data_IF_750663211134
#
_entry.id   IF_750663211134
#
_cell.length_a   1.000
_cell.length_b   1.000
_cell.length_c   1.000
_cell.angle_alpha   90.00
_cell.angle_beta   90.00
_cell.angle_gamma   90.00
#
_symmetry.space_group_name_H-M   'P 1'
#
loop_
_entity.id
_entity.type
_entity.pdbx_description
1 polymer ?
#
# COMPACT_ATOMS: atom_id res chain seq x y z
N UNK A 1 -9.63 -6.20 -0.90
CA UNK A 1 -9.21 -5.20 -0.92
C UNK A 1 -10.18 -4.27 -1.00
N UNK A 2 -9.96 -2.80 -0.29
CA UNK A 2 -10.77 -1.75 -0.31
C UNK A 2 -9.92 -0.32 -0.07
N UNK A 3 -10.24 0.47 -1.75
CA UNK A 3 -9.88 1.67 -1.87
C UNK A 3 -10.89 2.60 -1.96
N UNK A 4 -10.45 3.74 -1.13
CA UNK A 4 -11.56 5.21 -1.51
C UNK A 4 -10.53 6.51 -1.72
N UNK A 5 -11.28 6.93 -2.15
CA UNK A 5 -11.02 8.59 -2.43
C UNK A 5 -11.33 9.38 -1.67
N UNK A 6 -10.05 10.39 -1.11
CA UNK A 6 -10.40 11.07 -0.30
C UNK A 6 -11.53 12.25 -0.29
N UNK A 7 -11.96 12.08 -1.71
CA UNK A 7 -13.00 13.38 -2.17
C UNK A 7 -14.27 12.46 -1.61
N UNK A 8 -14.73 11.82 -1.17
CA UNK A 8 -15.42 10.80 -0.27
C UNK A 8 -15.69 11.62 0.63
N UNK A 9 -16.92 11.86 1.46
CA UNK A 9 -17.33 12.35 2.42
C UNK A 9 -16.38 11.54 3.62
N UNK A 10 -16.26 12.16 5.04
CA UNK A 10 -15.69 11.30 5.97
C UNK A 10 -17.00 10.37 6.22
N UNK A 11 -15.90 8.81 6.88
CA UNK A 11 -17.47 7.93 7.26
C UNK A 11 -18.36 8.26 8.40
N UNK A 12 -19.64 8.75 8.09
CA UNK A 12 -19.96 8.80 8.82
C UNK A 12 -20.49 7.88 9.74
N UNK A 13 -20.28 7.88 10.96
CA UNK A 13 -19.98 6.96 11.78
C UNK A 13 -19.22 6.53 11.74
N UNK A 14 -18.42 6.15 13.09
CA UNK A 14 -17.29 5.62 13.08
C UNK A 14 -16.83 5.81 15.10
N UNK A 15 -16.58 4.56 15.45
CA UNK A 15 -15.25 4.65 16.76
C UNK A 15 -13.74 4.43 16.78
N UNK A 16 -13.26 5.98 17.05
CA UNK A 16 -11.82 5.94 17.44
C UNK A 16 -11.23 4.49 18.85
N UNK A 17 -10.81 3.69 18.55
CA UNK A 17 -10.57 3.01 19.57
C UNK A 17 -9.94 4.61 21.08
N UNK A 18 -9.55 4.45 22.59
CA UNK A 18 -9.04 4.92 22.93
C UNK A 18 -7.22 5.41 23.11
N UNK A 19 -6.98 4.48 22.82
CA UNK A 19 -5.70 4.64 21.91
C UNK A 19 -5.11 5.66 21.35
N UNK A 20 -6.46 5.20 19.72
CA UNK A 20 -5.74 5.63 18.65
C UNK A 20 -6.93 7.64 18.97
N UNK A 21 -7.49 7.54 19.67
CA UNK A 21 -7.64 8.90 20.56
C UNK A 21 -6.69 10.00 20.87
N UNK A 22 -5.72 8.81 22.08
CA UNK A 22 -4.65 9.59 22.45
C UNK A 22 -3.81 9.90 21.38
N UNK A 23 -3.49 8.97 20.70
CA UNK A 23 -2.33 9.01 19.74
C UNK A 23 -2.66 10.03 18.29
N UNK A 24 -4.30 10.45 17.77
CA UNK A 24 -4.64 11.52 17.46
C UNK A 24 -4.49 12.84 18.24
N UNK A 25 -4.44 12.95 19.48
CA UNK A 25 -4.07 14.33 20.26
C UNK A 25 -2.84 14.39 20.21
N UNK A 26 -1.73 13.72 20.07
CA UNK A 26 -0.18 13.77 19.81
C UNK A 26 0.05 14.45 18.47
N UNK A 27 -0.85 14.64 17.43
CA UNK A 27 -0.78 15.30 16.22
C UNK A 27 -1.44 16.33 15.50
N UNK A 28 -1.03 17.55 15.07
CA UNK A 28 -1.64 18.68 14.65
C UNK A 28 -1.95 19.13 13.03
N UNK A 29 -2.98 19.46 13.33
CA UNK A 29 -3.63 19.95 11.58
C UNK A 29 -3.95 18.77 11.07
N UNK A 30 -3.23 18.84 9.66
CA UNK A 30 -3.60 17.65 8.42
C UNK A 30 -3.14 16.32 8.56
N UNK A 31 -1.88 16.13 9.49
CA UNK A 31 -1.96 14.95 10.37
C UNK A 31 -2.47 14.50 11.04
N UNK A 32 -3.46 14.84 12.02
CA UNK A 32 -4.40 14.67 12.82
C UNK A 32 -6.03 14.62 12.06
N UNK A 33 -6.20 15.04 11.23
CA UNK A 33 -7.45 14.75 10.38
C UNK A 33 -6.86 13.54 9.18
N UNK A 34 -5.85 13.55 8.87
CA UNK A 34 -5.60 11.91 8.05
C UNK A 34 -5.96 11.00 8.82
N UNK A 35 -4.73 11.18 9.89
CA UNK A 35 -4.65 10.05 11.07
C UNK A 35 -6.24 9.60 11.58
N UNK A 36 -7.19 10.34 12.14
CA UNK A 36 -7.95 9.61 12.28
C UNK A 36 -8.88 8.97 10.88
N UNK A 37 -8.88 10.15 9.74
CA UNK A 37 -10.33 9.61 8.97
C UNK A 37 -9.31 8.02 8.18
N UNK A 38 -8.19 7.75 8.42
CA UNK A 38 -7.55 6.89 7.79
C UNK A 38 -7.86 5.02 8.74
N UNK A 39 -8.23 5.34 10.50
CA UNK A 39 -8.55 4.18 11.28
C UNK A 39 -10.07 4.22 11.50
N UNK A 40 -10.88 5.17 10.91
CA UNK A 40 -12.13 5.03 11.03
C UNK A 40 -12.22 4.43 9.61
N UNK A 41 -12.04 4.78 8.73
CA UNK A 41 -12.04 3.86 7.45
C UNK A 41 -11.47 2.25 7.69
N UNK A 42 -10.44 2.12 8.20
CA UNK A 42 -9.68 0.81 8.29
C UNK A 42 -10.78 0.11 9.25
N UNK A 43 -11.12 0.33 10.40
CA UNK A 43 -12.04 -0.48 11.53
C UNK A 43 -13.30 -0.45 10.81
N UNK A 44 -13.89 0.33 9.96
CA UNK A 44 -15.34 0.16 9.12
C UNK A 44 -15.13 -0.73 8.26
N UNK A 45 -13.78 -1.04 7.05
CA UNK A 45 -13.71 -2.00 5.98
C UNK A 45 -13.20 -3.64 6.79
N UNK A 46 -12.60 -3.17 7.97
CA UNK A 46 -13.05 -4.84 8.93
C UNK A 46 -13.90 -4.92 9.58
N UNK A 47 -14.71 -4.41 9.77
CA UNK A 47 -15.66 -4.10 10.58
C UNK A 47 -16.86 -5.43 9.84
N UNK A 48 -16.86 -4.70 8.75
CA UNK A 48 -17.71 -5.35 7.35
C UNK A 48 -16.79 -7.03 7.40
N UNK A 49 -15.86 -6.84 6.90
CA UNK A 49 -15.00 -8.04 6.92
C UNK A 49 -15.33 -9.41 7.82
N UNK A 50 -15.35 -9.02 9.18
CA UNK A 50 -15.10 -10.02 10.54
C UNK A 50 -16.54 -9.83 10.77
N UNK A 51 -18.01 -9.22 10.52
CA UNK A 51 -18.95 -9.23 10.91
C UNK A 51 -18.60 -8.82 12.43
N UNK A 52 -18.48 -7.64 12.52
CA UNK A 52 -18.33 -6.89 13.88
C UNK A 52 -18.85 -5.34 14.13
N UNK A 53 -18.91 -4.76 14.85
CA UNK A 53 -18.49 -3.52 15.41
C UNK A 53 -17.42 -2.47 14.86
N UNK A 54 -17.23 -1.89 14.31
CA UNK A 54 -15.91 -1.05 14.49
C UNK A 54 -15.19 -0.76 15.23
N UNK A 55 -15.92 -0.49 16.37
CA UNK A 55 -15.66 -0.45 18.02
C UNK A 55 -14.53 -1.81 18.40
N UNK A 56 -15.08 -3.01 17.95
CA UNK A 56 -14.35 -4.41 18.21
C UNK A 56 -13.61 -4.64 17.80
N UNK A 57 -12.96 -4.10 16.46
CA UNK A 57 -12.10 -4.48 15.51
C UNK A 57 -10.64 -4.57 16.70
N UNK A 58 -10.04 -5.28 16.42
CA UNK A 58 -8.90 -5.01 17.05
C UNK A 58 -7.58 -4.99 16.34
N UNK A 59 -7.65 -3.54 15.68
CA UNK A 59 -6.74 -2.87 14.93
C UNK A 59 -5.64 -1.98 15.90
N UNK A 60 -4.38 -2.45 15.42
CA UNK A 60 -3.26 -1.63 16.47
C UNK A 60 -2.74 -1.37 14.90
N UNK A 61 -2.51 0.81 15.14
CA UNK A 61 -2.13 1.11 13.49
C UNK A 61 -1.84 2.47 14.32
N UNK A 62 -0.48 2.47 15.51
CA UNK A 62 0.01 3.76 16.07
C UNK A 62 0.63 4.78 15.05
N UNK A 63 0.92 6.13 15.02
CA UNK A 63 1.39 7.05 13.83
C UNK A 63 2.84 6.66 13.30
N UNK A 64 2.98 6.44 12.08
CA UNK A 64 4.31 6.19 11.91
C UNK A 64 4.85 4.83 12.10
N UNK A 65 3.88 3.82 11.98
CA UNK A 65 4.25 2.18 11.88
C UNK A 65 3.02 1.99 11.32
N UNK A 66 3.44 0.47 10.52
CA UNK A 66 2.02 -0.36 9.85
C UNK A 66 0.72 -0.87 10.50
N UNK A 67 -0.21 -0.69 9.72
CA UNK A 67 -1.14 -1.28 10.95
C UNK A 67 -1.30 -2.57 11.12
N UNK A 68 -1.53 -3.19 12.00
CA UNK A 68 -1.54 -4.91 12.34
C UNK A 68 -2.58 -5.26 13.28
N UNK A 69 -2.90 -6.67 12.96
CA UNK A 69 -3.93 -7.19 13.87
C UNK A 69 -3.38 -8.32 14.15
N UNK A 70 -4.00 -8.74 15.63
CA UNK A 70 -3.29 -10.01 16.20
C UNK A 70 -3.79 -11.14 15.77
N UNK A 71 -2.26 -12.23 16.15
CA UNK A 71 -2.33 -13.51 15.57
C UNK A 71 -3.63 -14.43 15.66
N UNK A 72 -3.91 -15.04 14.06
CA UNK A 72 -5.25 -15.62 14.13
C UNK A 72 -6.29 -14.56 13.21
N UNK A 73 -5.75 -13.21 12.74
CA UNK A 73 -6.61 -12.26 12.42
C UNK A 73 -6.34 -12.18 11.07
N UNK A 74 -5.13 -12.27 10.60
CA UNK A 74 -4.40 -11.97 9.06
C UNK A 74 -3.67 -11.02 9.29
N UNK A 75 -3.56 -10.72 8.28
CA UNK A 75 -2.18 -9.83 7.77
C UNK A 75 -3.18 -8.44 7.06
N UNK A 76 -2.84 -7.27 7.54
CA UNK A 76 -3.16 -5.74 6.77
C UNK A 76 -2.19 -4.82 6.43
N UNK A 77 -2.45 -4.29 5.49
CA UNK A 77 -1.58 -3.40 4.62
C UNK A 77 -2.70 -2.24 3.97
N UNK A 78 -1.58 -1.13 4.52
CA UNK A 78 -2.31 0.03 4.20
C UNK A 78 -0.83 1.30 3.31
N UNK A 79 -1.56 1.44 2.03
CA UNK A 79 -1.30 2.95 1.45
C UNK A 79 -2.07 3.63 1.04
N UNK A 80 -1.66 4.57 0.79
CA UNK A 80 -2.41 6.51 0.75
C UNK A 80 -1.48 6.86 -0.40
N UNK A 81 -2.08 7.41 -1.01
CA UNK A 81 -1.22 8.70 -1.88
C UNK A 81 -1.91 10.04 -1.68
N UNK A 82 -1.91 11.18 -2.26
CA UNK A 82 -2.54 12.40 -1.82
C UNK A 82 -4.09 12.47 -2.03
N UNK A 83 -4.47 11.64 -2.68
CA UNK A 83 -6.23 12.01 -2.94
C UNK A 83 -7.21 10.40 -2.80
N UNK A 84 -6.40 9.39 -2.26
CA UNK A 84 -7.21 8.22 -1.84
C UNK A 84 -6.25 7.23 -0.73
N UNK A 85 -6.76 6.29 -0.48
CA UNK A 85 -6.58 4.91 0.24
C UNK A 85 -6.59 3.74 0.03
N UNK A 86 -5.49 3.02 -0.35
CA UNK A 86 -5.86 1.47 -0.13
C UNK A 86 -5.57 0.67 1.10
N UNK A 87 -6.42 -0.77 1.30
CA UNK A 87 -6.28 -1.05 2.13
C UNK A 87 -6.23 -2.98 1.70
N UNK A 88 -5.79 -3.84 1.57
CA UNK A 88 -5.50 -5.34 1.52
C UNK A 88 -5.69 -5.94 3.08
N UNK A 89 -6.60 -7.16 3.19
CA UNK A 89 -6.32 -7.73 4.05
C UNK A 89 -6.17 -9.25 3.31
N UNK A 90 -5.88 -9.96 3.93
CA UNK A 90 -5.75 -11.33 4.16
C UNK A 90 -5.12 -12.36 5.59
N UNK A 91 -5.58 -13.69 4.90
CA UNK A 91 -5.33 -14.46 5.93
C UNK A 91 -3.37 -15.21 5.58
N UNK A 92 -2.75 -14.61 4.42
CA UNK A 92 -1.48 -14.81 4.20
C UNK A 92 -0.92 -13.59 4.52
N UNK A 93 0.57 -13.34 4.46
CA UNK A 93 0.89 -12.01 3.95
C UNK A 93 0.72 -11.67 2.95
N UNK A 94 0.46 -9.93 3.28
CA UNK A 94 0.03 -8.97 2.14
C UNK A 94 0.68 -7.95 2.42
N UNK A 95 1.04 -7.07 0.91
CA UNK A 95 1.18 -6.17 1.23
C UNK A 95 0.93 -4.85 -0.45
N UNK A 96 0.05 -3.82 -0.19
CA UNK A 96 -0.66 -3.25 -1.63
C UNK A 96 0.36 -1.67 -1.18
N UNK A 97 0.15 -1.21 -2.39
CA UNK A 97 0.88 0.22 -3.13
C UNK A 97 -0.31 0.64 -3.83
N UNK A 98 -0.44 2.30 -3.52
CA UNK A 98 -1.18 3.24 -4.58
C UNK A 98 -0.66 4.08 -4.83
N UNK A 99 -0.21 5.17 -5.82
CA UNK A 99 -0.22 5.85 -6.68
C UNK A 99 -0.52 6.81 -7.84
N UNK A 100 -0.82 7.45 -8.11
CA UNK A 100 -1.38 8.41 -8.54
C UNK A 100 -0.77 8.44 -10.26
N UNK A 101 -1.37 7.77 -11.19
CA UNK A 101 -1.02 7.80 -12.56
C UNK A 101 -0.31 8.77 -12.92
N UNK A 102 -0.70 9.84 -12.80
CA UNK A 102 -0.49 11.20 -13.40
C UNK A 102 0.39 11.99 -12.18
N UNK A 103 1.34 11.28 -11.51
CA UNK A 103 2.22 11.67 -10.14
C UNK A 103 3.92 12.39 -11.43
N UNK A 104 4.13 13.13 -10.92
CA UNK A 104 5.60 14.15 -11.61
C UNK A 104 6.66 13.65 -11.17
N UNK A 105 7.55 13.17 -11.37
CA UNK A 105 8.89 12.79 -10.75
C UNK A 105 10.08 12.57 -11.82
N UNK A 106 11.27 12.66 -10.98
CA UNK A 106 12.43 12.02 -12.30
C UNK A 106 13.04 10.81 -12.38
N UNK A 107 11.67 10.71 -12.79
CA UNK A 107 11.92 8.92 -13.46
C UNK A 107 13.16 8.22 -13.43
N UNK A 108 13.85 8.82 -14.54
CA UNK A 108 15.28 7.89 -14.61
C UNK A 108 16.43 8.38 -13.65
N UNK A 109 16.15 9.10 -13.03
CA UNK A 109 17.16 9.29 -11.36
C UNK A 109 16.61 8.18 -10.32
N UNK A 110 15.50 8.23 -10.31
CA UNK A 110 14.89 7.73 -9.40
C UNK A 110 14.98 5.96 -9.30
N UNK A 111 14.74 5.71 -10.70
CA UNK A 111 15.26 4.41 -11.15
C UNK A 111 16.99 3.92 -10.97
N UNK A 112 17.36 4.60 -11.38
CA UNK A 112 18.96 5.03 -11.52
C UNK A 112 19.49 4.49 -9.35
N UNK A 113 18.68 5.30 -9.20
CA UNK A 113 19.18 5.02 -7.31
C UNK A 113 18.28 4.01 -6.62
N UNK A 114 17.30 3.82 -7.08
CA UNK A 114 17.09 2.39 -6.12
C UNK A 114 16.47 1.46 -7.13
N UNK A 115 16.41 1.15 -8.37
CA UNK A 115 16.03 -0.07 -8.81
C UNK A 115 17.24 -1.29 -8.94
N UNK A 116 16.78 -2.13 -9.33
CA UNK A 116 17.83 -3.61 -9.46
C UNK A 116 18.52 -3.31 -10.69
N UNK A 117 19.40 -3.58 -11.44
CA UNK A 117 20.65 -3.67 -12.43
C UNK A 117 19.18 -4.38 -13.53
N UNK A 118 18.33 -5.23 -13.36
CA UNK A 118 17.35 -6.19 -14.33
C UNK A 118 16.29 -5.27 -14.40
N UNK A 119 15.71 -4.22 -13.30
CA UNK A 119 14.62 -3.52 -13.44
C UNK A 119 15.43 -2.02 -14.28
N UNK A 120 16.29 -1.74 -14.10
CA UNK A 120 16.84 -0.71 -15.07
C UNK A 120 17.69 -0.99 -16.67
N UNK A 121 17.79 -2.26 -16.81
CA UNK A 121 17.99 -2.56 -18.10
C UNK A 121 16.35 -2.96 -18.78
N UNK A 122 15.43 -3.48 -18.08
CA UNK A 122 14.06 -3.34 -18.91
C UNK A 122 13.48 -1.87 -19.26
N UNK A 123 14.03 -0.62 -18.78
CA UNK A 123 13.56 0.50 -18.52
C UNK A 123 14.58 1.43 -19.85
N UNK A 124 16.14 0.96 -19.83
CA UNK A 124 16.71 1.38 -20.74
C UNK A 124 16.28 2.02 -22.38
N UNK A 125 15.09 1.05 -22.88
CA UNK A 125 14.83 1.34 -24.51
C UNK A 125 13.34 2.64 -24.26
N UNK A 126 13.13 2.81 -22.77
CA UNK A 126 11.99 3.54 -22.72
C UNK A 126 12.29 5.19 -22.31
N UNK A 127 11.74 6.22 -23.06
CA UNK A 127 11.47 7.62 -23.07
C UNK A 127 10.31 8.41 -22.47
N UNK A 128 10.59 9.44 -22.05
CA UNK A 128 9.83 10.36 -21.64
C UNK A 128 8.23 9.97 -21.16
N UNK A 129 7.16 9.95 -21.26
CA UNK A 129 5.96 9.70 -20.46
C UNK A 129 5.59 7.86 -20.42
N UNK A 130 5.99 7.10 -21.43
CA UNK A 130 6.40 5.35 -21.49
C UNK A 130 7.46 5.50 -20.11
N UNK A 131 8.67 5.69 -20.27
CA UNK A 131 9.42 5.55 -19.31
C UNK A 131 8.73 5.73 -17.62
N UNK A 132 8.40 7.07 -17.56
CA UNK A 132 7.45 7.74 -16.74
C UNK A 132 6.69 6.48 -15.58
N UNK A 133 5.84 5.82 -16.63
CA UNK A 133 4.54 4.79 -16.49
C UNK A 133 5.67 3.41 -15.60
N UNK A 134 6.17 3.22 -16.79
CA UNK A 134 6.84 2.11 -16.62
C UNK A 134 7.72 2.24 -15.11
N UNK A 135 8.53 3.21 -14.63
CA UNK A 135 8.97 3.26 -13.34
C UNK A 135 8.12 3.29 -12.29
N UNK A 136 6.93 4.07 -12.49
CA UNK A 136 5.99 4.07 -11.73
C UNK A 136 5.13 3.05 -11.33
N UNK A 137 5.09 1.58 -12.20
CA UNK A 137 4.65 0.54 -12.21
C UNK A 137 5.59 -0.24 -11.60
N UNK A 138 7.28 -0.24 -11.64
CA UNK A 138 7.84 -1.08 -10.64
C UNK A 138 7.86 -0.12 -9.38
N UNK A 139 7.83 0.68 -8.94
CA UNK A 139 7.77 1.45 -7.91
C UNK A 139 6.76 0.95 -7.27
N UNK A 140 5.37 1.13 -7.61
CA UNK A 140 4.40 0.31 -6.45
C UNK A 140 4.53 -1.30 -6.68
N UNK A 141 5.13 -1.74 -7.16
CA UNK A 141 5.55 -3.18 -6.76
C UNK A 141 6.77 -3.69 -5.91
N UNK A 142 7.35 -2.50 -6.21
CA UNK A 142 8.75 -2.93 -5.05
C UNK A 142 7.96 -2.74 -3.69
N UNK A 143 7.59 -1.56 -3.91
CA UNK A 143 6.80 -0.91 -2.11
C UNK A 143 5.58 -1.93 -1.80
N UNK A 144 4.66 -2.50 -2.69
CA UNK A 144 3.96 -3.68 -2.28
C UNK A 144 4.90 -4.74 -1.59
N UNK A 145 5.77 -5.19 -2.57
CA UNK A 145 6.49 -6.46 -1.73
C UNK A 145 7.30 -6.04 -0.83
N UNK A 146 7.85 -4.63 -0.35
CA UNK A 146 8.75 -4.58 0.84
C UNK A 146 7.59 -4.56 2.35
N UNK A 147 6.44 -3.93 2.23
CA UNK A 147 4.92 -4.00 2.68
C UNK A 147 4.42 -5.50 2.75
N UNK A 148 4.56 -6.58 2.38
CA UNK A 148 4.40 -8.16 2.39
C UNK A 148 5.13 -8.50 3.35
N UNK A 149 6.57 -7.83 2.87
CA UNK A 149 8.16 -8.37 3.48
C UNK A 149 8.15 -8.25 5.31
N UNK A 150 6.87 -6.71 5.32
CA UNK A 150 7.47 -6.20 6.64
C UNK A 150 8.47 -5.67 6.83
N UNK A 151 9.41 -5.09 5.67
CA UNK A 151 10.63 -4.51 5.37
C UNK A 151 10.98 -3.09 5.64
N UNK A 152 12.01 -2.75 5.20
CA UNK A 152 12.20 -1.26 5.59
C UNK A 152 12.79 -0.72 3.87
N UNK A 153 11.72 0.66 3.42
CA UNK A 153 11.81 1.17 2.17
C UNK A 153 12.82 1.61 1.86
N UNK A 154 14.19 2.25 2.77
CA UNK A 154 15.43 2.67 3.50
C UNK A 154 16.72 1.49 2.53
N UNK A 155 15.99 0.41 3.16
CA UNK A 155 16.94 -1.12 3.13
C UNK A 155 16.46 -1.83 2.02
N UNK A 156 15.40 -1.95 1.69
CA UNK A 156 14.81 -2.80 0.91
C UNK A 156 14.46 -2.70 -0.43
N UNK A 157 14.32 -0.93 -0.78
CA UNK A 157 14.00 -0.84 -2.33
C UNK A 157 15.21 -0.78 -3.66
N UNK A 158 16.20 -1.25 -3.08
CA UNK A 158 17.47 -1.42 -4.00
C UNK A 158 17.40 -2.93 -4.34
N UNK A 159 16.79 -3.98 -3.41
CA UNK A 159 16.89 -5.58 -2.92
C UNK A 159 15.54 -5.97 -4.22
N UNK A 160 14.40 -5.71 -4.64
CA UNK A 160 13.32 -6.14 -4.49
C UNK A 160 13.75 -5.73 -6.04
N UNK A 161 13.52 -6.87 -7.09
CA UNK A 161 13.44 -6.66 -8.80
C UNK A 161 11.87 -7.11 -9.01
N UNK A 162 11.08 -6.11 -9.70
CA UNK A 162 9.69 -6.16 -10.31
C UNK A 162 9.95 -5.77 -11.25
N UNK A 163 10.19 -6.41 -12.35
CA UNK A 163 10.34 -6.40 -13.85
C UNK A 163 8.71 -6.20 -14.26
N UNK A 164 8.24 -5.50 -15.12
CA UNK A 164 7.09 -4.91 -15.45
C UNK A 164 6.32 -6.46 -16.67
N UNK A 165 7.07 -7.22 -16.33
CA UNK A 165 6.64 -8.72 -17.19
C UNK A 165 6.16 -9.66 -16.30
N UNK A 166 6.89 -9.56 -15.55
CA UNK A 166 7.05 -10.46 -14.33
C UNK A 166 5.56 -10.51 -13.37
N UNK A 167 4.95 -11.03 -13.40
CA UNK A 167 3.97 -11.46 -12.01
C UNK A 167 4.36 -11.95 -10.74
N UNK A 168 5.62 -11.66 -10.79
CA UNK A 168 6.47 -12.19 -9.40
C UNK A 168 7.86 -11.30 -8.86
N UNK A 169 7.79 -10.54 -8.06
CA UNK A 169 9.04 -9.74 -7.49
C UNK A 169 9.73 -10.72 -6.46
N UNK A 170 10.98 -11.13 -6.92
CA UNK A 170 12.41 -11.58 -5.83
C UNK A 170 13.54 -10.60 -5.27
N UNK A 171 13.61 -10.70 -3.91
CA UNK A 171 14.85 -10.19 -3.40
C UNK A 171 15.71 -10.72 -3.45
N UNK A 172 16.64 -9.78 -3.63
CA UNK A 172 18.40 -10.31 -4.25
C UNK A 172 19.06 -10.74 -2.71
N UNK A 173 18.85 -10.12 -1.69
CA UNK A 173 19.76 -10.51 -0.12
C UNK A 173 19.04 -12.01 -0.18
N UNK A 174 17.65 -12.08 -0.04
CA UNK A 174 16.57 -13.12 0.84
C UNK A 174 16.32 -13.89 0.39
N UNK A 175 16.71 -13.75 -0.66
CA UNK A 175 16.12 -14.72 -2.03
C UNK A 175 14.76 -14.89 -2.03
N UNK A 176 13.44 -14.56 -0.96
CA UNK A 176 12.64 -14.29 -1.08
C UNK A 176 11.84 -13.96 -2.57
N UNK A 177 10.44 -14.60 -2.88
CA UNK A 177 9.72 -14.31 -3.82
C UNK A 177 8.53 -14.48 -3.84
N UNK A 178 7.55 -13.23 -4.16
CA UNK A 178 6.23 -12.95 -4.06
C UNK A 178 5.30 -12.46 -5.46
N UNK A 179 4.28 -13.37 -5.43
CA UNK A 179 3.65 -12.70 -6.33
C UNK A 179 2.78 -11.26 -6.54
N UNK A 180 2.87 -10.65 -7.27
CA UNK A 180 2.58 -9.00 -7.63
C UNK A 180 1.44 -9.65 -8.43
N UNK A 181 0.26 -8.53 -8.32
CA UNK A 181 -0.73 -7.99 -9.14
C UNK A 181 -0.85 -6.42 -9.25
N UNK A 182 -0.95 -6.10 -10.75
CA UNK A 182 -0.96 -4.69 -10.60
C UNK A 182 -1.62 -4.09 -11.33
N UNK A 183 -2.81 -3.33 -10.96
CA UNK A 183 -3.90 -2.86 -12.21
C UNK A 183 -3.99 -0.87 -11.82
N UNK A 184 -4.74 -0.98 -12.86
CA UNK A 184 -5.32 0.78 -12.71
C UNK A 184 -6.96 0.83 -12.63
N UNK A 185 -6.82 1.62 -11.02
CA UNK A 185 -8.13 2.57 -11.08
C UNK A 185 -8.27 3.86 -11.16
N UNK A 186 -8.45 4.03 -12.52
CA UNK A 186 -8.30 5.67 -13.25
C UNK A 186 -8.71 6.75 -11.88
N UNK A 187 -8.10 7.34 -11.46
CA UNK A 187 -6.46 7.85 -11.87
C UNK A 187 -5.78 7.12 -11.11
N UNK A 188 -5.76 5.77 -10.84
CA UNK A 188 -4.59 4.98 -9.79
C UNK A 188 -4.15 4.39 -10.34
N UNK A 189 -2.56 4.03 -9.78
CA UNK A 189 -2.15 2.33 -10.45
C UNK A 189 -2.23 2.00 -8.97
N UNK A 190 -2.47 0.57 -8.48
CA UNK A 190 -2.19 0.14 -7.31
C UNK A 190 -1.61 -1.08 -7.53
N UNK A 191 -0.79 -1.62 -6.83
CA UNK A 191 -0.07 -3.07 -6.62
C UNK A 191 -0.39 -4.12 -5.63
N UNK A 192 -0.57 -5.45 -5.54
CA UNK A 192 -0.95 -6.13 -4.14
C UNK A 192 0.37 -7.03 -4.40
N UNK A 193 1.01 -7.12 -3.02
CA UNK A 193 2.02 -8.29 -3.05
C UNK A 193 1.40 -9.43 -1.95
N UNK A 194 1.54 -10.57 -2.72
CA UNK A 194 0.88 -11.75 -1.64
C UNK A 194 0.42 -13.18 -2.10
N UNK A 195 0.15 -13.89 -1.70
CA UNK A 195 -0.13 -15.17 -1.97
C UNK A 195 -1.38 -15.20 -2.27
N UNK A 196 -2.27 -16.07 -3.64
CA UNK A 196 -3.67 -16.55 -3.99
C UNK A 196 -4.28 -15.12 -5.14
N UNK A 197 -5.39 -15.26 -5.08
CA UNK A 197 -5.94 -14.94 -6.26
C UNK A 197 -6.53 -13.24 -5.20
N UNK A 198 -6.67 -12.22 -5.87
CA UNK A 198 -6.92 -10.90 -5.11
C UNK A 198 -8.40 -11.21 -5.84
N UNK A 199 -8.92 -11.07 -4.46
CA UNK A 199 -10.40 -10.74 -4.32
C UNK A 199 -11.55 -9.64 -4.70
N UNK A 200 -12.45 -9.21 -4.93
CA UNK A 200 -13.10 -8.14 -5.40
C UNK A 200 -12.73 -6.77 -4.46
N UNK A 201 -12.38 -5.70 -5.25
CA UNK A 201 -12.19 -4.60 -5.29
C UNK A 201 -13.12 -3.79 -5.06
N UNK A 202 -13.42 -3.28 -3.62
CA UNK A 202 -14.85 -3.08 -2.68
C UNK A 202 -13.77 -1.22 -3.04
N UNK A 203 -14.66 -0.78 -4.11
CA UNK A 203 -14.68 0.80 -4.19
C UNK A 203 -15.21 1.74 -3.14
N UNK A 204 -15.14 2.76 -2.75
CA UNK A 204 -16.03 2.77 -1.37
C UNK A 204 -15.83 4.18 -1.76
#
# INVERSE_FOLDING_TARGET
>A
MWLVSHNNPDPVGGTLSIQEVRDANGLSGMRRSSFRRSRLWMRRCLADCFDLDPSEVPLTAPPGAPPRLPPGWGWISLSHCRDAMAMAWSIQPIGVDLERLDRCFPAAALAARFFTPDDCHELQPLQGERLRLAVLSQWVAKEASIKWQQGSLAKDLGQWGCTAKSGVARHSGSKQAVSICRFSLDPWLVAVAGGGQIGPVCLR
#
